data_IF_497029866299
#
_entry.id   IF_497029866299
#
_cell.length_a   1.000
_cell.length_b   1.000
_cell.length_c   1.000
_cell.angle_alpha   90.00
_cell.angle_beta   90.00
_cell.angle_gamma   90.00
#
_symmetry.space_group_name_H-M   'P 1'
#
loop_
_entity.id
_entity.type
_entity.pdbx_description
1 polymer ?
#
# COMPACT_ATOMS: atom_id res chain seq x y z
N UNK A 1 15.03 -32.22 9.51
CA UNK A 1 14.26 -33.05 8.30
C UNK A 1 13.20 -33.85 9.35
N UNK A 2 12.11 -34.00 9.01
CA UNK A 2 11.37 -34.73 9.57
C UNK A 2 11.22 -36.00 8.08
N UNK A 3 10.91 -37.07 8.50
CA UNK A 3 11.05 -38.14 7.23
C UNK A 3 9.26 -37.77 6.43
N UNK A 4 9.00 -37.94 5.31
CA UNK A 4 7.70 -37.43 4.88
C UNK A 4 6.85 -38.49 4.88
N UNK A 5 5.91 -38.54 5.57
CA UNK A 5 4.79 -39.10 6.14
C UNK A 5 4.35 -39.86 4.59
N UNK A 6 4.31 -41.07 4.77
CA UNK A 6 4.10 -42.32 3.46
C UNK A 6 2.65 -41.92 3.10
N UNK A 7 1.82 -41.16 3.57
CA UNK A 7 -0.13 -41.10 3.37
C UNK A 7 -0.37 -39.69 3.44
N UNK A 8 0.80 -38.59 2.87
CA UNK A 8 0.26 -36.91 2.54
C UNK A 8 0.19 -36.81 1.56
N UNK A 9 -0.80 -35.88 1.35
CA UNK A 9 -2.14 -35.56 2.16
C UNK A 9 -3.06 -36.72 2.52
N UNK A 10 -3.85 -37.08 3.19
CA UNK A 10 -4.76 -38.14 3.53
C UNK A 10 -6.03 -38.04 2.33
N UNK A 11 -6.47 -39.09 1.98
CA UNK A 11 -7.45 -38.77 0.99
C UNK A 11 -8.72 -38.19 1.44
N UNK A 12 -9.03 -37.57 3.03
CA UNK A 12 -10.02 -36.56 3.26
C UNK A 12 -9.43 -35.42 3.11
N UNK A 13 -8.31 -35.17 3.49
CA UNK A 13 -8.10 -33.87 3.09
C UNK A 13 -7.94 -33.57 1.58
N UNK A 14 -7.22 -34.40 1.01
CA UNK A 14 -7.50 -34.45 -0.67
C UNK A 14 -8.62 -34.12 -1.31
N UNK A 15 -10.22 -35.05 -0.78
CA UNK A 15 -11.22 -34.49 -0.81
C UNK A 15 -11.62 -33.41 -1.07
N UNK A 16 -11.57 -32.75 0.16
CA UNK A 16 -11.85 -31.37 0.76
C UNK A 16 -11.51 -30.66 0.23
N UNK A 17 -10.09 -30.21 -0.46
CA UNK A 17 -9.19 -29.13 -1.19
C UNK A 17 -9.72 -29.37 -2.57
N UNK A 18 -10.34 -30.93 -3.47
CA UNK A 18 -10.58 -30.98 -4.64
C UNK A 18 -12.29 -30.40 -4.45
N UNK A 19 -13.13 -30.42 -3.39
CA UNK A 19 -14.23 -30.11 -3.57
C UNK A 19 -14.17 -28.63 -3.60
N UNK A 20 -13.49 -28.05 -2.91
CA UNK A 20 -13.18 -26.36 -2.57
C UNK A 20 -12.69 -25.99 -4.42
N UNK A 21 -11.90 -26.48 -4.50
CA UNK A 21 -10.93 -25.98 -5.77
C UNK A 21 -12.01 -26.19 -7.07
N UNK A 22 -12.62 -27.17 -7.22
CA UNK A 22 -13.99 -27.11 -7.93
C UNK A 22 -14.98 -26.29 -7.87
N UNK A 23 -15.19 -25.99 -6.37
CA UNK A 23 -16.34 -24.94 -6.12
C UNK A 23 -15.91 -23.29 -6.61
N UNK A 24 -14.52 -23.08 -6.27
CA UNK A 24 -14.00 -21.90 -6.67
C UNK A 24 -14.04 -21.84 -8.17
N UNK A 25 -13.86 -22.41 -8.85
CA UNK A 25 -13.56 -22.74 -10.56
C UNK A 25 -15.23 -22.51 -11.15
N UNK A 26 -16.15 -23.03 -10.67
CA UNK A 26 -17.95 -22.94 -11.06
C UNK A 26 -17.74 -21.61 -10.72
N UNK A 27 -17.38 -20.80 -9.59
CA UNK A 27 -17.76 -19.50 -9.01
C UNK A 27 -17.12 -18.23 -10.07
N UNK A 28 -15.99 -18.63 -10.17
CA UNK A 28 -15.51 -18.08 -11.27
C UNK A 28 -15.43 -18.05 -12.69
N UNK A 29 -16.22 -19.24 -12.92
CA UNK A 29 -17.01 -19.34 -14.52
C UNK A 29 -18.40 -18.41 -14.00
N UNK A 30 -19.18 -18.61 -13.45
CA UNK A 30 -20.44 -17.75 -13.17
C UNK A 30 -20.30 -16.30 -12.77
N UNK A 31 -19.13 -15.94 -11.88
CA UNK A 31 -18.99 -14.27 -11.67
C UNK A 31 -17.55 -13.06 -12.47
N UNK A 32 -17.17 -14.34 -12.99
CA UNK A 32 -16.26 -13.88 -14.13
C UNK A 32 -15.95 -14.10 -15.35
N UNK A 33 -16.66 -15.14 -16.00
CA UNK A 33 -17.41 -15.65 -17.19
C UNK A 33 -15.90 -16.78 -17.78
N UNK A 34 -15.11 -16.59 -16.65
CA UNK A 34 -13.48 -17.53 -16.77
C UNK A 34 -13.54 -18.89 -16.51
N UNK A 35 -13.22 -19.97 -17.17
CA UNK A 35 -13.64 -21.37 -17.41
C UNK A 35 -11.90 -21.68 -17.49
N UNK A 36 -11.12 -21.57 -16.36
CA UNK A 36 -9.64 -22.27 -16.85
C UNK A 36 -9.62 -23.79 -15.64
N UNK A 37 -8.68 -24.19 -16.85
CA UNK A 37 -8.22 -25.70 -15.93
C UNK A 37 -7.87 -25.72 -14.97
N UNK A 38 -8.11 -26.37 -13.65
CA UNK A 38 -7.47 -26.64 -12.16
C UNK A 38 -7.70 -27.96 -12.38
N UNK A 39 -6.18 -27.93 -10.99
CA UNK A 39 -5.75 -29.15 -10.71
C UNK A 39 -5.58 -28.99 -9.18
N UNK A 40 -5.57 -30.31 -8.81
CA UNK A 40 -4.25 -30.90 -7.41
C UNK A 40 -3.16 -31.64 -7.53
N UNK A 41 -2.36 -31.39 -7.08
CA UNK A 41 -0.64 -32.30 -7.30
C UNK A 41 0.09 -31.71 -5.98
N UNK A 42 0.91 -32.88 -5.66
CA UNK A 42 1.49 -32.98 -4.77
C UNK A 42 3.28 -32.55 -4.91
N UNK A 43 3.55 -31.39 -4.35
CA UNK A 43 5.20 -31.07 -4.68
C UNK A 43 5.75 -30.85 -3.71
N UNK A 44 7.15 -31.03 -2.97
CA UNK A 44 7.62 -30.66 -1.90
C UNK A 44 6.83 -31.00 -0.55
N UNK A 45 5.92 -31.70 -0.38
CA UNK A 45 5.08 -32.11 0.69
C UNK A 45 3.92 -31.11 1.38
N UNK A 46 3.99 -30.02 0.26
CA UNK A 46 2.69 -29.37 -0.26
C UNK A 46 1.26 -30.31 -1.09
N UNK A 47 0.66 -30.12 -0.66
CA UNK A 47 -0.91 -29.68 -1.45
C UNK A 47 -0.76 -28.45 -2.65
N UNK A 48 -1.24 -28.28 -3.40
CA UNK A 48 -0.89 -27.05 -4.65
C UNK A 48 -1.92 -27.38 -4.94
N UNK A 49 -2.92 -25.96 -4.91
CA UNK A 49 -4.11 -26.02 -5.89
C UNK A 49 -3.53 -25.16 -7.44
N UNK A 50 -4.01 -25.49 -8.44
CA UNK A 50 -3.87 -25.01 -9.80
C UNK A 50 -5.16 -24.49 -10.23
N UNK A 51 -5.14 -22.96 -10.42
CA UNK A 51 -6.07 -22.67 -11.56
C UNK A 51 -5.61 -21.79 -12.92
N UNK A 52 -5.72 -22.14 -13.50
CA UNK A 52 -5.00 -21.47 -15.15
C UNK A 52 -3.52 -21.58 -15.02
N UNK A 53 -2.67 -20.50 -14.60
CA UNK A 53 -1.20 -20.79 -14.25
C UNK A 53 -0.67 -20.00 -12.44
N UNK A 54 -1.78 -19.88 -11.71
CA UNK A 54 -1.73 -19.23 -10.36
C UNK A 54 -1.42 -21.20 -9.83
N UNK A 55 -1.29 -21.39 -8.79
CA UNK A 55 -0.95 -22.34 -8.10
C UNK A 55 -0.32 -21.94 -6.67
N UNK A 56 -1.39 -22.67 -6.06
CA UNK A 56 -1.99 -22.14 -3.88
C UNK A 56 -1.37 -22.91 -3.29
N UNK A 57 -0.63 -23.39 -2.29
CA UNK A 57 -0.45 -24.60 -1.20
C UNK A 57 -1.78 -24.41 -0.58
N UNK A 58 -2.37 -25.35 -0.79
CA UNK A 58 -3.88 -25.05 0.54
C UNK A 58 -3.87 -26.44 1.65
N UNK A 59 -2.44 -27.15 1.56
CA UNK A 59 -2.21 -27.48 2.73
C UNK A 59 -0.80 -28.01 3.05
N UNK A 60 -0.34 -28.15 4.27
CA UNK A 60 0.72 -28.90 4.20
C UNK A 60 1.53 -27.91 5.47
N UNK A 61 2.85 -27.81 5.80
CA UNK A 61 3.51 -27.19 6.97
C UNK A 61 3.54 -25.81 6.61
N UNK A 62 3.36 -25.31 4.86
CA UNK A 62 3.78 -23.97 4.72
C UNK A 62 2.89 -23.36 3.98
N UNK A 63 1.42 -23.67 3.96
CA UNK A 63 0.05 -23.61 3.20
C UNK A 63 0.11 -22.27 3.23
N UNK A 64 -0.20 -21.39 2.15
CA UNK A 64 -0.34 -20.39 1.79
C UNK A 64 -2.19 -19.96 2.14
N UNK A 65 -2.96 -20.86 2.37
CA UNK A 65 -4.69 -20.38 2.47
C UNK A 65 -4.73 -21.60 3.72
N UNK A 66 -5.70 -21.53 4.29
CA UNK A 66 -6.23 -22.29 5.91
C UNK A 66 -7.82 -22.51 5.40
N UNK A 67 -8.28 -22.19 4.37
CA UNK A 67 -9.72 -22.34 4.79
C UNK A 67 -9.82 -22.13 2.22
N UNK A 68 -11.13 -22.86 1.94
CA UNK A 68 -11.97 -22.74 0.98
C UNK A 68 -12.07 -21.37 0.14
N UNK A 69 -12.66 -20.46 1.34
CA UNK A 69 -12.86 -18.86 0.98
C UNK A 69 -11.79 -18.42 1.00
N UNK A 70 -10.80 -18.29 1.43
CA UNK A 70 -9.44 -17.88 1.27
C UNK A 70 -8.90 -18.36 0.24
N UNK A 71 -8.72 -19.54 -0.38
CA UNK A 71 -8.71 -19.96 -1.81
C UNK A 71 -9.48 -19.50 -2.85
N UNK A 72 -10.43 -19.17 -2.87
CA UNK A 72 -11.71 -18.65 -3.68
C UNK A 72 -10.66 -16.75 -3.81
N UNK A 73 -10.47 -16.38 -2.79
CA UNK A 73 -9.82 -14.73 -2.51
C UNK A 73 -8.96 -14.59 -3.31
N UNK A 74 -7.79 -15.67 -3.37
CA UNK A 74 -6.69 -15.69 -4.25
C UNK A 74 -6.94 -15.86 -5.26
N UNK A 75 -7.43 -16.92 -5.75
CA UNK A 75 -8.01 -17.48 -7.34
C UNK A 75 -8.70 -16.07 -7.67
N UNK A 76 -9.76 -15.95 -7.21
CA UNK A 76 -10.42 -14.51 -7.96
C UNK A 76 -9.40 -13.43 -8.00
N UNK A 77 -8.67 -12.95 -7.04
CA UNK A 77 -7.79 -12.22 -6.79
C UNK A 77 -6.84 -12.22 -7.96
N UNK A 78 -5.85 -13.27 -8.06
CA UNK A 78 -5.12 -14.08 -9.41
C UNK A 78 -6.30 -13.64 -10.65
N UNK A 79 -7.31 -14.13 -10.80
CA UNK A 79 -7.87 -13.95 -11.68
C UNK A 79 -8.45 -12.73 -12.56
N UNK A 80 -8.75 -11.88 -11.70
CA UNK A 80 -8.87 -10.53 -11.67
C UNK A 80 -8.06 -8.96 -12.29
N UNK A 81 -6.27 -9.94 -11.83
CA UNK A 81 -5.13 -9.25 -12.28
C UNK A 81 -4.40 -9.65 -13.67
N UNK A 82 -4.64 -11.25 -13.68
CA UNK A 82 -3.76 -11.16 -14.91
C UNK A 82 -4.49 -12.24 -16.05
N UNK A 83 -5.70 -12.63 -15.98
CA UNK A 83 -6.72 -13.36 -16.70
C UNK A 83 -7.13 -12.54 -17.90
N UNK A 84 -6.81 -10.91 -17.64
CA UNK A 84 -7.23 -10.19 -19.52
C UNK A 84 -8.35 -10.30 -19.64
N UNK A 85 -9.68 -11.13 -19.02
CA UNK A 85 -11.11 -11.52 -18.52
C UNK A 85 -11.64 -10.13 -18.33
N UNK A 86 -11.71 -8.91 -19.06
CA UNK A 86 -12.03 -7.61 -19.13
C UNK A 86 -12.15 -6.50 -18.02
N UNK A 87 -12.22 -5.42 -18.00
CA UNK A 87 -13.03 -4.76 -16.63
C UNK A 87 -14.06 -5.13 -16.57
N UNK A 88 -14.62 -6.01 -17.07
CA UNK A 88 -16.44 -5.80 -17.45
C UNK A 88 -17.13 -5.93 -16.32
N UNK A 89 -17.34 -6.34 -14.80
CA UNK A 89 -17.79 -6.28 -13.63
C UNK A 89 -17.21 -6.20 -12.53
N UNK A 90 -17.05 -4.95 -12.39
CA UNK A 90 -16.80 -4.45 -10.79
C UNK A 90 -18.05 -5.61 -10.17
N UNK A 91 -18.26 -6.84 -9.37
CA UNK A 91 -18.99 -7.36 -8.55
C UNK A 91 -19.67 -6.67 -7.46
N UNK A 92 -20.99 -6.96 -6.84
CA UNK A 92 -21.47 -5.93 -5.92
C UNK A 92 -21.11 -6.12 -4.80
N UNK A 93 -20.05 -7.54 -4.31
CA UNK A 93 -19.14 -7.23 -3.33
C UNK A 93 -18.22 -6.15 -3.64
N UNK A 94 -17.46 -6.06 -4.77
CA UNK A 94 -16.57 -5.16 -4.80
C UNK A 94 -16.96 -3.79 -4.72
N UNK A 95 -18.07 -2.90 -5.57
CA UNK A 95 -19.02 -2.23 -5.13
C UNK A 95 -19.26 -1.98 -3.87
N UNK A 96 -19.59 -2.86 -2.78
CA UNK A 96 -19.70 -2.92 -1.35
C UNK A 96 -18.26 -2.31 -0.98
N UNK A 97 -17.23 -3.07 -1.16
CA UNK A 97 -15.96 -3.39 -0.48
C UNK A 97 -15.50 -1.38 -0.93
N UNK A 98 -16.01 -1.09 -1.88
CA UNK A 98 -15.47 0.32 -2.05
C UNK A 98 -16.36 1.30 -1.06
N UNK A 99 -17.57 1.48 -1.44
CA UNK A 99 -18.45 1.74 -0.36
C UNK A 99 -18.32 1.85 1.01
N UNK A 100 -17.41 0.64 1.54
CA UNK A 100 -17.57 0.21 3.08
C UNK A 100 -15.70 1.18 2.89
N UNK A 101 -15.31 1.44 1.84
CA UNK A 101 -13.95 1.64 2.39
C UNK A 101 -13.83 3.50 2.00
N UNK A 102 -14.77 4.06 1.45
CA UNK A 102 -15.50 5.03 1.53
C UNK A 102 -16.49 5.80 2.69
N UNK A 103 -16.97 5.07 3.17
CA UNK A 103 -17.19 5.58 4.31
C UNK A 103 -16.16 5.22 5.27
N UNK A 104 -15.11 4.55 5.66
CA UNK A 104 -13.94 4.89 6.33
C UNK A 104 -12.85 6.21 5.72
N UNK A 105 -12.86 6.38 4.24
CA UNK A 105 -12.20 7.55 3.85
C UNK A 105 -12.82 8.66 4.67
N UNK A 106 -14.62 8.76 5.11
CA UNK A 106 -15.22 10.18 5.56
C UNK A 106 -14.84 10.21 6.91
N UNK A 107 -13.98 9.32 7.46
CA UNK A 107 -13.43 9.54 9.11
C UNK A 107 -11.97 9.63 9.18
N UNK A 108 -11.20 9.13 8.00
CA UNK A 108 -9.59 9.12 7.71
C UNK A 108 -9.51 10.47 7.96
N UNK A 109 -10.22 11.38 6.76
CA UNK A 109 -10.05 12.68 6.16
C UNK A 109 -9.94 13.73 6.92
N UNK A 110 -10.72 13.73 8.07
CA UNK A 110 -11.36 14.88 8.80
C UNK A 110 -9.77 14.80 10.15
N UNK A 111 -9.45 13.33 10.12
CA UNK A 111 -7.96 13.02 11.10
C UNK A 111 -7.21 13.35 10.82
N UNK A 112 -6.38 13.07 9.17
CA UNK A 112 -4.96 13.49 8.58
C UNK A 112 -4.89 15.22 8.42
N UNK A 113 -6.37 15.90 8.28
CA UNK A 113 -6.88 17.05 8.43
C UNK A 113 -5.99 18.13 9.53
N UNK A 114 -6.45 17.14 10.82
CA UNK A 114 -6.12 17.16 11.89
C UNK A 114 -4.57 17.52 12.36
N UNK A 115 -3.81 16.17 11.59
CA UNK A 115 -2.69 15.37 11.89
C UNK A 115 -1.94 16.94 11.38
N UNK A 116 -2.69 16.55 9.95
CA UNK A 116 -1.17 17.71 9.12
C UNK A 116 -1.49 19.70 9.79
N UNK A 117 -2.74 19.77 9.92
CA UNK A 117 -2.59 21.14 10.77
C UNK A 117 -1.80 21.54 12.16
N UNK A 118 -1.49 20.29 12.72
CA UNK A 118 -0.53 19.99 13.32
C UNK A 118 0.95 19.85 13.46
N UNK A 119 1.57 19.32 12.64
CA UNK A 119 2.51 19.11 12.43
C UNK A 119 2.88 21.00 11.24
N UNK A 120 2.20 20.89 10.43
CA UNK A 120 2.42 22.46 10.06
C UNK A 120 2.44 23.17 10.99
N UNK A 121 2.40 23.21 12.01
CA UNK A 121 2.84 24.46 12.96
C UNK A 121 4.34 24.39 13.61
N UNK A 122 4.72 23.27 13.46
CA UNK A 122 6.19 23.36 13.39
C UNK A 122 6.81 23.68 12.72
N UNK A 123 6.66 23.93 11.08
CA UNK A 123 7.12 23.91 10.21
C UNK A 123 7.39 25.59 10.01
N UNK A 124 5.62 26.10 9.84
CA UNK A 124 5.85 27.39 10.27
C UNK A 124 7.02 27.86 11.24
N UNK A 125 6.67 27.36 12.56
CA UNK A 125 7.60 27.63 13.50
C UNK A 125 9.00 27.67 13.29
N UNK A 126 9.68 27.20 13.01
CA UNK A 126 10.79 26.81 12.66
C UNK A 126 11.54 27.32 11.36
N UNK A 127 10.61 27.19 10.59
CA UNK A 127 10.94 27.46 8.78
C UNK A 127 10.21 28.68 8.39
N UNK A 128 11.09 29.10 6.99
CA UNK A 128 10.26 30.27 6.29
C UNK A 128 9.66 29.81 5.49
N UNK A 129 9.58 28.37 4.67
CA UNK A 129 9.03 27.94 3.85
C UNK A 129 7.29 28.46 4.38
N UNK A 130 6.79 28.30 2.72
CA UNK A 130 5.50 28.35 2.60
C UNK A 130 5.17 27.39 1.67
N UNK A 131 4.95 25.80 2.84
CA UNK A 131 4.20 25.09 2.07
C UNK A 131 2.65 24.72 1.79
N UNK A 132 2.11 24.91 0.89
CA UNK A 132 0.30 24.91 0.89
C UNK A 132 0.63 23.38 0.91
N UNK A 133 -0.98 22.90 1.23
CA UNK A 133 -1.07 21.57 1.80
C UNK A 133 -2.83 21.64 1.96
N UNK A 134 -3.01 19.93 1.45
CA UNK A 134 -4.44 19.92 1.79
C UNK A 134 -4.52 18.23 1.63
N UNK A 135 -5.33 17.64 2.92
CA UNK A 135 -6.08 15.65 2.98
C UNK A 135 -6.74 16.09 1.46
N UNK A 136 -6.49 15.15 0.08
CA UNK A 136 -7.53 15.29 -1.10
C UNK A 136 -8.16 13.87 -0.88
N UNK A 137 -9.15 13.42 -0.77
CA UNK A 137 -9.43 12.09 -1.73
C UNK A 137 -9.39 11.80 -3.14
N UNK A 138 -8.21 11.29 -3.61
CA UNK A 138 -7.82 11.00 -5.04
C UNK A 138 -8.90 9.95 -5.38
N UNK A 139 -10.19 9.76 -6.46
CA UNK A 139 -10.72 8.56 -6.96
C UNK A 139 -9.92 8.79 -8.76
N UNK A 140 -9.04 8.45 -8.65
CA UNK A 140 -8.08 7.91 -10.15
C UNK A 140 -8.66 6.72 -10.58
N UNK A 141 -9.80 6.51 -11.75
CA UNK A 141 -10.42 5.53 -12.22
C UNK A 141 -9.90 5.69 -13.72
N UNK A 142 -8.23 4.71 -13.61
CA UNK A 142 -7.78 4.34 -14.74
C UNK A 142 -8.60 4.30 -15.91
N UNK A 143 -8.60 5.15 -16.83
CA UNK A 143 -9.71 4.71 -18.57
C UNK A 143 -8.80 3.67 -19.14
N UNK A 144 -9.56 2.44 -18.86
CA UNK A 144 -8.52 1.21 -19.10
C UNK A 144 -8.98 1.27 -21.10
N UNK A 145 -9.97 1.98 -21.76
CA UNK A 145 -9.96 2.28 -23.06
C UNK A 145 -8.94 2.62 -23.50
N UNK A 146 -9.06 4.04 -22.93
CA UNK A 146 -8.05 5.03 -23.30
C UNK A 146 -6.66 4.34 -23.27
N UNK A 147 -6.04 3.65 -22.45
CA UNK A 147 -4.61 2.89 -21.88
C UNK A 147 -4.46 1.89 -22.88
N UNK A 148 -6.02 0.78 -23.04
CA UNK A 148 -5.62 -0.29 -23.70
C UNK A 148 -5.39 0.15 -25.71
N UNK A 149 -5.96 1.72 -25.94
CA UNK A 149 -6.18 1.89 -27.28
C UNK A 149 -4.52 2.92 -27.47
N UNK A 150 -3.77 3.24 -26.47
CA UNK A 150 -2.46 4.01 -26.70
C UNK A 150 -1.51 2.40 -26.56
N UNK A 151 -1.50 1.06 -25.93
CA UNK A 151 -0.54 0.34 -25.82
C UNK A 151 -0.21 -0.79 -27.28
N UNK A 152 0.59 -0.83 -27.86
CA UNK A 152 1.10 -1.58 -28.48
C UNK A 152 -0.17 -3.27 -28.24
N UNK A 153 -0.01 -3.48 -29.63
CA UNK A 153 -0.54 -4.92 -29.84
C UNK A 153 -0.07 -6.17 -28.86
N UNK A 154 1.27 -5.72 -29.57
CA UNK A 154 2.32 -6.77 -28.53
C UNK A 154 2.39 -7.31 -27.11
N UNK A 155 2.45 -5.77 -26.71
CA UNK A 155 1.72 -5.47 -25.13
C UNK A 155 0.67 -6.43 -24.58
N UNK A 156 -0.39 -6.28 -25.39
CA UNK A 156 -1.54 -6.84 -25.01
C UNK A 156 -2.08 -8.19 -25.23
N UNK A 157 -1.12 -9.09 -26.49
CA UNK A 157 -1.29 -10.18 -26.93
C UNK A 157 0.01 -11.18 -25.87
N UNK A 158 0.64 -10.83 -25.11
CA UNK A 158 1.94 -11.67 -24.55
C UNK A 158 0.84 -12.95 -24.29
N UNK A 159 0.66 -14.15 -24.90
CA UNK A 159 -0.02 -15.38 -23.92
C UNK A 159 1.32 -15.80 -23.46
N UNK A 160 0.99 -16.61 -22.67
CA UNK A 160 1.41 -17.89 -22.06
C UNK A 160 2.46 -18.34 -22.74
N UNK A 161 3.41 -18.15 -21.50
CA UNK A 161 4.81 -19.24 -21.77
C UNK A 161 5.75 -18.50 -20.67
N UNK A 162 5.94 -17.14 -20.70
CA UNK A 162 7.34 -16.32 -19.94
C UNK A 162 6.83 -16.48 -18.67
N UNK A 163 7.31 -17.33 -17.83
CA UNK A 163 7.61 -17.32 -15.99
C UNK A 163 8.75 -15.97 -15.91
N UNK A 164 8.11 -14.97 -16.25
CA UNK A 164 8.41 -13.61 -16.06
C UNK A 164 7.33 -12.68 -15.42
N UNK A 165 7.06 -13.03 -14.67
CA UNK A 165 5.74 -11.90 -13.36
C UNK A 165 5.97 -10.45 -13.72
N UNK A 166 5.29 -10.25 -14.35
CA UNK A 166 4.53 -8.54 -14.15
C UNK A 166 5.24 -8.11 -13.19
N UNK A 167 5.44 -8.99 -11.81
CA UNK A 167 5.30 -8.41 -10.23
C UNK A 167 7.08 -8.22 -9.99
N UNK A 168 8.03 -8.59 -10.65
CA UNK A 168 9.67 -9.07 -10.62
C UNK A 168 10.52 -8.19 -11.67
N UNK A 169 10.44 -8.00 -13.08
CA UNK A 169 11.27 -7.66 -14.06
C UNK A 169 11.30 -5.64 -13.82
N UNK A 170 12.84 -5.70 -13.36
CA UNK A 170 13.23 -4.37 -13.72
C UNK A 170 12.98 -4.24 -15.30
N UNK A 171 12.30 -3.93 -15.99
CA UNK A 171 12.11 -3.86 -17.26
C UNK A 171 13.44 -2.63 -17.51
N UNK A 172 14.37 -2.87 -18.21
CA UNK A 172 15.62 -2.21 -18.86
C UNK A 172 14.72 -1.95 -19.94
N UNK A 173 14.22 -1.45 -20.07
CA UNK A 173 13.65 -0.44 -21.24
C UNK A 173 14.67 0.54 -21.66
N UNK A 174 14.93 1.02 -23.41
CA UNK A 174 15.29 2.55 -23.14
C UNK A 174 14.03 3.28 -23.40
N UNK A 175 13.82 3.95 -22.26
CA UNK A 175 12.98 5.15 -22.12
C UNK A 175 12.35 5.27 -20.70
N UNK A 176 12.45 6.68 -19.55
CA UNK A 176 11.35 6.52 -18.44
C UNK A 176 10.03 6.25 -18.82
N UNK A 177 9.41 5.58 -18.42
CA UNK A 177 7.77 5.52 -18.32
C UNK A 177 7.55 6.59 -17.58
N UNK A 178 7.05 8.17 -18.09
CA UNK A 178 6.07 8.83 -17.13
C UNK A 178 5.10 8.15 -16.27
N UNK A 179 5.49 7.68 -15.03
CA UNK A 179 5.04 7.44 -14.10
C UNK A 179 3.96 6.24 -13.49
N UNK A 180 5.51 4.87 -13.90
CA UNK A 180 5.03 3.78 -12.65
C UNK A 180 4.22 2.53 -13.39
N UNK A 181 4.84 0.93 -13.43
CA UNK A 181 3.53 0.06 -13.76
C UNK A 181 2.26 0.30 -13.60
N UNK A 182 1.69 -0.35 -14.62
CA UNK A 182 0.45 -0.44 -14.32
C UNK A 182 -0.50 -1.10 -13.21
N UNK A 183 -1.17 -0.78 -12.56
CA UNK A 183 -2.08 -1.52 -11.22
C UNK A 183 -3.48 -1.06 -11.74
N UNK A 184 -4.28 -2.29 -11.75
CA UNK A 184 -5.75 -2.22 -12.11
C UNK A 184 -6.82 -2.10 -10.66
N UNK A 185 -7.65 -0.96 -11.06
CA UNK A 185 -8.45 -0.79 -10.23
C UNK A 185 -9.52 -1.87 -10.10
N UNK A 186 -9.91 -2.28 -8.73
CA UNK A 186 -11.16 -1.00 -8.39
C UNK A 186 -10.48 -0.09 -7.85
N UNK A 187 -10.38 1.19 -7.67
CA UNK A 187 -9.53 2.68 -7.53
C UNK A 187 -10.13 2.76 -6.44
N UNK A 188 -9.92 1.90 -5.03
CA UNK A 188 -10.04 2.20 -3.96
C UNK A 188 -9.57 3.71 -3.56
N UNK A 189 -10.66 4.41 -3.30
CA UNK A 189 -10.30 5.92 -3.15
C UNK A 189 -9.06 6.23 -2.56
N UNK A 190 -8.14 7.03 -2.70
CA UNK A 190 -6.92 7.07 -1.80
C UNK A 190 -7.15 8.53 -1.14
N UNK A 191 -6.48 8.44 0.25
CA UNK A 191 -6.03 9.21 0.59
C UNK A 191 -4.66 9.83 0.25
N UNK A 192 -4.83 11.40 0.24
CA UNK A 192 -2.97 12.19 -0.29
C UNK A 192 -3.19 12.87 0.83
N UNK A 193 -2.31 13.38 0.88
CA UNK A 193 -1.02 14.54 1.61
C UNK A 193 -0.36 15.46 0.46
N UNK A 194 -1.15 16.13 -0.38
CA UNK A 194 -1.07 16.99 -1.40
C UNK A 194 0.12 18.34 -0.71
N UNK A 195 1.14 18.50 -1.43
CA UNK A 195 2.04 19.29 -0.51
C UNK A 195 2.26 20.25 -2.06
N UNK A 196 2.23 21.58 -2.17
CA UNK A 196 2.76 22.46 -2.84
C UNK A 196 3.89 24.01 -2.43
N UNK A 197 5.12 23.54 -3.08
CA UNK A 197 6.10 24.40 -2.68
C UNK A 197 6.10 25.27 -3.46
N UNK A 198 6.77 26.43 -2.88
CA UNK A 198 6.95 27.92 -4.03
C UNK A 198 7.65 27.43 -5.88
N UNK A 199 8.36 26.89 -5.33
CA UNK A 199 8.95 26.07 -7.10
C UNK A 199 7.81 25.59 -7.31
N UNK A 200 6.60 25.64 -7.33
CA UNK A 200 5.41 24.59 -8.14
C UNK A 200 5.46 23.00 -8.30
N UNK A 201 7.24 22.47 -7.32
CA UNK A 201 7.27 21.17 -6.61
C UNK A 201 6.29 20.54 -6.23
N UNK A 202 5.46 19.82 -6.33
CA UNK A 202 4.57 19.13 -4.96
C UNK A 202 4.70 18.03 -4.81
N UNK A 203 4.94 17.27 -3.82
CA UNK A 203 4.68 15.49 -3.43
C UNK A 203 3.27 15.39 -3.37
N UNK A 204 3.02 14.18 -3.66
CA UNK A 204 1.59 13.32 -3.44
C UNK A 204 1.98 12.19 -2.90
N UNK A 205 1.92 12.46 -2.05
CA UNK A 205 2.00 10.96 -0.75
C UNK A 205 0.47 10.49 -0.53
N UNK A 206 0.75 8.86 -0.90
CA UNK A 206 -0.50 8.10 -0.45
C UNK A 206 -0.41 8.06 0.92
N UNK A 207 -1.68 8.36 1.53
CA UNK A 207 -1.53 7.89 2.96
C UNK A 207 -2.12 6.51 3.46
N UNK A 208 -1.73 5.96 4.37
CA UNK A 208 -2.50 4.79 4.93
C UNK A 208 -3.79 5.09 6.03
N UNK A 209 -4.43 3.91 6.60
CA UNK A 209 -5.26 3.85 7.27
C UNK A 209 -4.70 3.91 8.94
N UNK A 210 -4.69 5.68 9.48
CA UNK A 210 -4.23 5.55 10.74
C UNK A 210 -5.37 4.87 11.70
N UNK A 211 -4.93 4.68 13.03
CA UNK A 211 -5.89 3.68 13.83
C UNK A 211 -6.17 4.86 14.54
N UNK A 212 -5.44 5.74 14.95
CA UNK A 212 -5.44 7.16 15.95
C UNK A 212 -5.31 8.32 15.36
N UNK A 213 -5.61 9.43 15.90
CA UNK A 213 -4.87 10.89 15.80
C UNK A 213 -3.06 10.89 15.75
N UNK A 214 -3.15 9.93 16.66
CA UNK A 214 -1.42 10.37 17.10
C UNK A 214 -0.33 9.62 16.10
N UNK A 215 -1.06 8.00 15.40
CA UNK A 215 -1.10 7.24 14.12
C UNK A 215 -0.72 8.26 13.05
N UNK A 216 -2.07 9.21 12.83
CA UNK A 216 -1.78 10.41 11.45
C UNK A 216 -0.69 11.28 11.74
N UNK A 217 -0.64 12.24 13.10
CA UNK A 217 0.67 12.87 12.73
C UNK A 217 2.28 12.07 12.58
N UNK A 218 2.08 10.83 13.36
CA UNK A 218 3.35 10.48 13.12
C UNK A 218 3.59 10.53 11.69
N UNK A 219 2.88 9.47 10.78
CA UNK A 219 2.76 9.37 9.48
C UNK A 219 2.78 10.77 8.72
N UNK A 220 2.34 11.69 8.69
CA UNK A 220 2.90 12.74 7.83
C UNK A 220 3.76 13.78 8.50
N UNK A 221 4.28 13.71 9.90
CA UNK A 221 5.38 14.22 10.12
C UNK A 221 6.57 13.42 9.41
N UNK A 222 6.63 12.37 9.18
CA UNK A 222 8.04 11.00 8.63
C UNK A 222 7.89 11.95 6.99
N UNK A 223 6.67 11.79 6.51
CA UNK A 223 6.21 12.54 5.15
C UNK A 223 6.67 13.77 4.80
N UNK A 224 6.27 14.40 5.63
CA UNK A 224 6.76 15.71 5.49
C UNK A 224 7.88 16.48 5.62
N UNK A 225 8.34 15.71 7.27
CA UNK A 225 10.14 15.75 7.03
C UNK A 225 10.90 15.79 5.71
N UNK A 226 11.34 14.87 5.28
CA UNK A 226 11.66 14.88 3.85
C UNK A 226 12.26 15.55 3.09
N UNK A 227 10.53 16.09 2.84
CA UNK A 227 10.03 17.47 2.15
C UNK A 227 10.65 18.63 2.38
N UNK A 228 10.60 18.72 3.12
CA UNK A 228 11.27 19.92 4.31
C UNK A 228 12.78 20.20 4.41
N UNK A 229 13.19 19.22 4.81
CA UNK A 229 14.67 18.80 4.61
C UNK A 229 15.39 19.13 2.93
N UNK A 230 14.40 18.71 2.18
CA UNK A 230 15.17 18.79 0.72
C UNK A 230 14.64 20.19 0.63
N UNK A 231 13.78 20.53 0.64
CA UNK A 231 13.69 22.63 0.46
C UNK A 231 14.38 23.73 1.85
N UNK A 232 14.56 23.40 2.81
CA UNK A 232 15.68 23.68 3.50
C UNK A 232 17.26 23.34 3.12
N UNK A 233 17.45 22.51 2.32
CA UNK A 233 18.85 21.64 2.31
C UNK A 233 19.49 21.86 3.45
N UNK A 234 18.95 21.20 4.61
CA UNK A 234 19.42 20.98 5.85
C UNK A 234 18.71 20.03 6.61
N UNK A 235 19.07 20.28 7.99
CA UNK A 235 18.48 19.41 9.21
C UNK A 235 17.34 19.88 9.58
N UNK A 236 16.06 19.02 9.69
CA UNK A 236 14.90 19.33 9.79
C UNK A 236 14.23 18.38 10.50
N UNK A 237 13.19 18.47 11.68
CA UNK A 237 13.95 19.69 12.70
C UNK A 237 15.47 19.48 12.84
N UNK A 238 15.55 20.90 13.14
CA UNK A 238 17.28 21.27 14.33
C UNK A 238 17.54 20.44 15.05
N UNK A 239 18.00 19.48 15.40
CA UNK A 239 18.47 18.88 16.88
C UNK A 239 18.35 19.98 17.69
N UNK A 240 18.43 20.03 19.04
CA UNK A 240 19.29 21.43 20.06
C UNK A 240 20.37 20.59 20.21
N UNK A 241 21.77 21.36 19.95
CA UNK A 241 23.01 21.13 20.53
C UNK A 241 23.74 19.98 19.36
N UNK A 242 22.70 19.79 18.30
CA UNK A 242 23.38 18.95 17.55
C UNK A 242 23.42 18.98 16.03
N UNK A 243 24.07 18.15 14.94
CA UNK A 243 24.48 18.65 13.45
C UNK A 243 23.65 17.98 13.19
N UNK A 244 22.18 17.72 13.10
CA UNK A 244 21.70 16.21 12.57
C UNK A 244 20.09 16.86 12.48
N UNK A 245 19.21 16.00 12.32
CA UNK A 245 17.61 16.30 12.19
C UNK A 245 17.07 15.31 13.39
N UNK A 246 16.38 15.85 14.17
CA UNK A 246 15.44 15.16 14.82
C UNK A 246 14.77 14.01 13.91
N UNK A 247 14.40 12.70 14.86
CA UNK A 247 13.88 11.43 14.18
C UNK A 247 12.19 11.84 14.51
N UNK A 248 11.26 11.28 14.33
CA UNK A 248 9.33 11.52 14.52
C UNK A 248 10.00 9.59 15.56
N UNK A 249 9.06 9.39 16.19
CA UNK A 249 9.04 8.44 16.81
C UNK A 249 7.57 8.66 18.12
N UNK A 250 7.16 7.52 18.10
CA UNK A 250 6.18 7.00 19.72
C UNK A 250 6.95 8.03 21.11
N UNK A 251 5.75 7.79 21.40
CA UNK A 251 6.02 8.05 23.00
C UNK A 251 4.73 8.01 23.98
N UNK A 252 4.80 8.05 25.21
CA UNK A 252 4.23 7.57 26.12
C UNK A 252 2.49 8.85 25.87
N UNK A 253 2.95 9.66 26.13
CA UNK A 253 2.29 10.92 25.73
C UNK A 253 1.61 11.67 23.72
N UNK A 254 2.17 10.24 23.11
CA UNK A 254 1.79 10.88 21.84
C UNK A 254 3.03 10.79 20.90
N UNK A 255 3.04 11.36 19.65
CA UNK A 255 4.25 11.50 18.38
C UNK A 255 5.53 12.47 18.86
N UNK A 256 6.25 12.49 18.85
CA UNK A 256 7.66 13.38 19.33
C UNK A 256 8.08 13.40 18.28
N UNK A 257 8.66 14.62 18.27
CA UNK A 257 10.41 14.68 17.81
C UNK A 257 11.45 14.19 18.82
N UNK A 258 11.96 13.76 17.97
CA UNK A 258 13.61 12.56 19.09
C UNK A 258 14.60 12.79 18.66
N UNK A 259 16.05 13.51 19.61
CA UNK A 259 16.94 13.02 19.16
C UNK A 259 17.53 12.09 18.97
N UNK A 260 18.25 11.43 17.60
CA UNK A 260 18.64 10.29 17.42
C UNK A 260 19.75 9.71 18.51
N UNK A 261 20.80 10.70 18.84
CA UNK A 261 21.80 10.81 19.72
C UNK A 261 21.81 11.21 21.17
N UNK A 262 20.41 11.66 21.73
CA UNK A 262 20.13 11.62 23.18
C UNK A 262 18.69 11.37 23.36
N UNK A 263 18.17 10.55 23.66
CA UNK A 263 17.00 9.78 24.09
C UNK A 263 16.19 11.33 24.93
N UNK A 264 16.70 11.85 25.62
CA UNK A 264 15.94 12.82 26.65
C UNK A 264 15.46 14.40 26.36
N UNK A 265 16.15 14.26 24.98
CA UNK A 265 15.80 15.22 23.90
C UNK A 265 14.31 14.94 22.92
N UNK A 266 13.51 15.40 23.38
CA UNK A 266 12.08 14.53 22.90
C UNK A 266 11.26 16.09 22.85
N UNK A 267 10.48 16.32 21.51
CA UNK A 267 9.44 17.25 21.84
C UNK A 267 8.67 17.07 21.05
N UNK A 268 7.05 17.09 22.04
CA UNK A 268 5.77 16.79 21.51
C UNK A 268 5.66 17.33 19.68
N UNK A 269 5.54 16.57 18.93
CA UNK A 269 4.86 17.04 17.37
C UNK A 269 3.91 18.16 17.43
N UNK A 270 3.91 19.54 16.64
CA UNK A 270 3.36 20.43 16.52
C UNK A 270 3.51 21.48 18.11
N UNK A 271 4.69 21.56 18.88
CA UNK A 271 4.87 22.32 20.00
C UNK A 271 6.70 23.03 19.56
N UNK A 272 6.95 23.06 18.39
CA UNK A 272 8.40 23.26 18.59
C UNK A 272 8.44 24.42 18.64
N UNK A 273 7.82 25.54 18.60
CA UNK A 273 7.62 26.92 19.02
C UNK A 273 8.18 27.28 20.18
N UNK A 274 7.76 25.81 21.14
CA UNK A 274 7.77 26.13 22.68
C UNK A 274 9.58 26.04 23.01
N UNK A 275 10.18 25.49 22.10
CA UNK A 275 11.47 25.53 22.43
C UNK A 275 12.63 25.98 21.63
N UNK A 276 12.07 26.69 20.38
CA UNK A 276 12.45 27.94 20.06
C UNK A 276 12.34 29.33 21.28
N UNK A 277 11.18 29.42 21.59
CA UNK A 277 10.92 30.41 22.48
C UNK A 277 12.53 30.89 23.93
N UNK A 278 12.28 28.95 24.24
CA UNK A 278 13.23 28.74 25.29
C UNK A 278 14.43 29.00 25.22
N UNK A 279 15.47 29.26 24.24
CA UNK A 279 16.35 29.50 23.67
C UNK A 279 16.90 30.72 23.24
N UNK A 280 15.86 31.62 23.01
CA UNK A 280 15.71 33.05 22.92
C UNK A 280 16.06 33.63 24.24
N UNK A 281 15.35 33.40 25.41
CA UNK A 281 15.35 34.01 26.58
C UNK A 281 17.08 34.06 27.30
N UNK A 282 17.25 32.45 27.27
CA UNK A 282 18.51 32.37 27.83
C UNK A 282 19.57 33.09 26.93
N UNK A 283 20.22 33.74 25.71
CA UNK A 283 20.88 34.63 25.11
C UNK A 283 20.60 36.24 25.37
N UNK A 284 19.59 36.42 26.09
CA UNK A 284 19.36 37.81 26.05
C UNK A 284 19.75 38.30 27.72
#
# INVERSE_FOLDING_TARGET
MHPPRPDWPDVTERDHWTAALADVAARIERDRGVADPWRLDVEHSLLWAQYGGTRIAVAGPDADVRSAEELFEQIDSWVAFERHAGPGQVLERDRQAVADWRAQLAVQQPRYQAATARVFLDIRATTTIDLGWRVAVHEEELDWAALRSQLPPELLGATEGTTGGIAGHEFVGPGPWPDGPPTRPVPFPQLYLETRTASGRGSDDVLDVATDLDDAVWEVAATVQDLVMEEVHGAWPACPGHWHPMQTGPSSSGPVWRCPADERVAVPIGRLVELVASEGDAQA
#
